data_IF_806167005703
#
_entry.id   IF_806167005703
#
_cell.length_a   1.000
_cell.length_b   1.000
_cell.length_c   1.000
_cell.angle_alpha   90.00
_cell.angle_beta   90.00
_cell.angle_gamma   90.00
#
_symmetry.space_group_name_H-M   'P 1'
#
loop_
_entity.id
_entity.type
_entity.pdbx_description
1 polymer ?
#
# COMPACT_ATOMS: atom_id res chain seq x y z
N UNK A 1 0.85 20.53 9.00
CA UNK A 1 1.39 18.94 9.40
C UNK A 1 2.92 19.11 9.77
N UNK A 2 3.12 18.73 11.08
CA UNK A 2 3.88 18.90 12.05
C UNK A 2 5.12 17.73 11.80
N UNK A 3 4.53 16.50 11.51
CA UNK A 3 5.05 15.18 11.98
C UNK A 3 5.48 14.54 10.66
N UNK A 4 5.11 15.13 9.25
CA UNK A 4 4.67 14.25 8.24
C UNK A 4 3.48 13.62 7.74
N UNK A 5 3.84 12.10 6.77
CA UNK A 5 2.66 11.54 6.68
C UNK A 5 3.35 10.46 7.46
N UNK A 6 2.11 9.48 7.25
CA UNK A 6 2.22 8.18 7.97
C UNK A 6 3.57 7.17 7.20
N UNK A 7 3.87 7.35 5.79
CA UNK A 7 4.67 6.31 5.61
C UNK A 7 5.87 7.30 5.79
N UNK A 8 6.51 8.21 6.13
CA UNK A 8 7.49 8.92 6.84
C UNK A 8 7.42 8.81 8.41
N UNK A 9 6.16 8.69 8.99
CA UNK A 9 6.90 8.07 10.63
C UNK A 9 6.59 6.42 10.63
N UNK A 10 6.59 5.66 9.42
CA UNK A 10 6.87 4.44 9.53
C UNK A 10 8.27 3.65 9.11
N UNK A 11 8.74 4.99 8.14
CA UNK A 11 9.86 4.40 8.12
C UNK A 11 10.92 4.93 8.97
N UNK A 12 10.56 6.02 9.76
CA UNK A 12 11.37 6.21 10.43
C UNK A 12 11.46 5.93 11.68
N UNK A 13 10.48 4.90 12.65
CA UNK A 13 9.46 4.77 14.09
C UNK A 13 9.35 3.05 13.65
N UNK A 14 8.49 2.85 12.62
CA UNK A 14 7.83 2.07 13.06
C UNK A 14 8.10 0.99 11.61
N UNK A 15 8.96 0.64 11.63
CA UNK A 15 9.61 -0.57 10.45
C UNK A 15 8.45 -1.57 10.10
N UNK A 16 8.21 -2.38 11.64
CA UNK A 16 7.16 -3.62 11.53
C UNK A 16 5.57 -3.00 11.29
N UNK A 17 5.51 -1.82 10.95
CA UNK A 17 4.32 -1.76 11.08
C UNK A 17 3.60 -1.18 12.17
N UNK A 18 2.45 -0.71 12.08
CA UNK A 18 1.29 0.10 13.36
C UNK A 18 0.83 -0.79 14.50
N UNK A 19 0.27 -0.57 15.65
CA UNK A 19 -0.89 -0.96 16.17
C UNK A 19 -2.01 -0.99 15.64
N UNK A 20 -2.85 -2.14 15.69
CA UNK A 20 -3.93 -2.60 15.20
C UNK A 20 -4.91 -0.69 15.27
N UNK A 21 -4.95 -0.72 16.64
CA UNK A 21 -5.73 0.55 17.32
C UNK A 21 -5.70 1.82 16.21
N UNK A 22 -4.22 2.18 16.51
CA UNK A 22 -3.62 3.37 16.02
C UNK A 22 -4.18 2.98 14.44
N UNK A 23 -4.19 1.92 13.88
CA UNK A 23 -4.31 2.13 12.07
C UNK A 23 -6.00 1.93 12.15
N UNK A 24 -6.49 1.62 13.29
CA UNK A 24 -7.92 2.06 12.64
C UNK A 24 -8.43 3.46 13.14
N UNK A 25 -7.99 4.33 13.97
CA UNK A 25 -8.05 5.34 13.96
C UNK A 25 -7.48 6.33 12.91
N UNK A 26 -5.86 5.80 12.27
CA UNK A 26 -5.90 6.55 10.82
C UNK A 26 -6.64 6.00 10.03
N UNK A 27 -6.83 5.23 9.30
CA UNK A 27 -7.76 5.07 8.30
C UNK A 27 -9.14 5.46 8.57
N UNK A 28 -9.33 5.28 9.72
CA UNK A 28 -11.05 6.36 9.80
C UNK A 28 -11.01 7.51 9.98
N UNK A 29 -9.68 8.68 10.51
CA UNK A 29 -9.98 9.80 10.24
C UNK A 29 -9.75 10.12 8.47
N UNK A 30 -8.79 9.06 7.51
CA UNK A 30 -8.57 9.22 6.19
C UNK A 30 -9.60 8.93 5.52
N UNK A 31 -10.80 7.87 6.13
CA UNK A 31 -12.07 7.69 5.12
C UNK A 31 -12.94 8.70 5.36
N UNK A 32 -13.03 9.40 6.49
CA UNK A 32 -14.02 10.39 6.72
C UNK A 32 -13.77 11.60 5.59
N UNK A 33 -12.06 11.50 5.05
CA UNK A 33 -11.51 12.74 4.36
C UNK A 33 -12.06 12.45 2.78
N UNK A 34 -11.87 11.00 2.62
CA UNK A 34 -12.31 10.25 1.37
C UNK A 34 -13.82 10.08 1.08
N UNK A 35 -14.41 10.36 2.00
CA UNK A 35 -15.73 9.91 1.77
C UNK A 35 -16.55 11.38 1.70
N UNK A 36 -16.19 12.43 2.12
CA UNK A 36 -16.06 13.59 1.52
C UNK A 36 -16.28 13.75 0.46
N UNK A 37 -14.97 13.60 -0.47
CA UNK A 37 -14.18 13.18 -1.95
C UNK A 37 -15.44 12.90 -2.42
N UNK A 38 -15.59 11.29 -2.46
CA UNK A 38 -16.41 10.02 -2.87
C UNK A 38 -18.22 11.01 -3.00
N UNK A 39 -18.53 11.76 -1.96
CA UNK A 39 -19.45 12.84 -2.12
C UNK A 39 -19.45 13.54 -3.08
N UNK A 40 -18.77 14.79 -3.21
CA UNK A 40 -18.95 15.73 -3.75
C UNK A 40 -18.11 14.99 -5.55
N UNK A 41 -17.79 13.75 -5.99
CA UNK A 41 -17.98 13.19 -7.38
C UNK A 41 -16.33 13.39 -7.38
N UNK A 42 -15.24 13.25 -6.47
CA UNK A 42 -13.96 13.93 -6.88
C UNK A 42 -13.64 12.12 -6.51
N UNK A 43 -12.47 11.64 -7.28
CA UNK A 43 -11.39 10.39 -6.91
C UNK A 43 -10.23 10.89 -6.62
N UNK A 44 -10.13 10.29 -5.52
CA UNK A 44 -8.66 10.38 -5.04
C UNK A 44 -7.50 9.56 -5.80
N UNK A 45 -7.27 9.17 -6.38
CA UNK A 45 -6.54 7.86 -7.65
C UNK A 45 -5.22 7.46 -6.99
N UNK A 46 -4.29 8.01 -5.39
CA UNK A 46 -3.54 8.17 -4.60
C UNK A 46 -3.46 7.98 -3.56
N UNK A 47 -4.50 7.28 -2.56
CA UNK A 47 -5.31 6.83 -1.70
C UNK A 47 -3.77 6.05 -0.95
N UNK A 48 -2.68 6.15 0.16
CA UNK A 48 -2.04 5.40 0.40
C UNK A 48 -1.41 5.86 1.81
N UNK A 49 -0.36 5.67 2.60
CA UNK A 49 -0.27 5.82 4.01
C UNK A 49 0.39 7.07 4.24
N UNK A 50 1.39 7.62 2.23
CA UNK A 50 2.23 8.56 2.21
C UNK A 50 0.90 9.83 1.89
N UNK A 51 -0.15 9.77 2.16
CA UNK A 51 -1.21 10.69 1.41
C UNK A 51 -2.02 11.03 3.02
N UNK A 52 -1.90 9.97 4.19
CA UNK A 52 -2.58 10.48 5.33
C UNK A 52 -1.17 10.48 6.67
N UNK A 53 -1.73 12.44 6.78
CA UNK A 53 -0.34 13.21 7.35
C UNK A 53 -0.59 13.23 8.40
N UNK A 54 -0.02 13.24 9.61
CA UNK A 54 -0.36 13.61 10.88
C UNK A 54 0.22 15.07 11.54
N UNK A 55 -0.62 15.73 12.40
CA UNK A 55 -0.59 17.26 12.99
C UNK A 55 -0.71 17.27 14.31
N UNK A 56 0.76 17.63 15.27
CA UNK A 56 0.27 17.65 16.34
C UNK A 56 0.21 19.18 16.29
N UNK A 57 -1.21 19.58 17.75
CA UNK A 57 -1.43 21.26 17.47
C UNK A 57 -1.18 21.10 19.02
N UNK A 58 -0.26 21.92 19.76
CA UNK A 58 -0.57 21.61 21.20
C UNK A 58 -1.58 23.36 21.97
N UNK A 59 -1.76 23.74 21.12
CA UNK A 59 -3.06 24.76 21.25
C UNK A 59 -4.54 24.68 21.20
N UNK A 60 -5.00 23.20 20.89
CA UNK A 60 -6.17 22.90 20.87
C UNK A 60 -6.53 21.68 21.91
N UNK A 61 -8.00 21.88 22.05
CA UNK A 61 -8.13 20.48 23.37
C UNK A 61 -8.69 19.44 22.32
N UNK A 62 -8.14 19.15 21.09
CA UNK A 62 -7.32 17.95 20.49
C UNK A 62 -6.41 17.93 20.31
N UNK A 63 -4.78 17.36 20.80
CA UNK A 63 -3.44 17.34 20.48
C UNK A 63 -3.33 16.53 19.07
N UNK A 64 -4.28 15.90 18.80
CA UNK A 64 -3.18 15.50 17.37
C UNK A 64 -4.56 15.50 16.34
N UNK A 65 -4.16 15.85 15.31
CA UNK A 65 -4.95 16.12 13.68
C UNK A 65 -4.70 14.90 13.23
N UNK A 66 -5.17 14.15 12.25
CA UNK A 66 -4.94 13.26 11.78
C UNK A 66 -5.72 13.72 9.81
N UNK A 67 -5.52 13.80 8.38
CA UNK A 67 -6.02 14.11 7.99
C UNK A 67 -5.53 13.43 6.36
N UNK A 68 -6.51 13.20 5.22
CA UNK A 68 -5.94 12.53 3.80
C UNK A 68 -6.07 14.00 3.01
N UNK A 69 -4.66 13.74 2.76
CA UNK A 69 -4.24 14.76 1.78
C UNK A 69 -4.65 14.49 0.09
N UNK A 70 -5.52 15.73 -0.28
CA UNK A 70 -6.12 15.49 -1.94
C UNK A 70 -5.36 16.60 -2.99
N UNK A 71 -5.19 16.24 -3.92
CA UNK A 71 -5.13 16.81 -5.32
C UNK A 71 -4.16 18.43 -4.52
N UNK A 72 -2.97 18.12 -4.69
CA UNK A 72 -1.61 19.19 -4.55
C UNK A 72 -1.30 19.86 -2.90
N UNK A 73 -1.61 18.86 -2.07
CA UNK A 73 -0.89 18.87 -0.73
C UNK A 73 0.62 18.58 -0.62
N UNK A 74 1.38 18.36 -1.48
CA UNK A 74 2.63 17.91 -1.70
C UNK A 74 3.64 18.51 -1.69
N UNK A 75 3.49 18.95 -0.11
CA UNK A 75 4.84 19.35 0.89
C UNK A 75 5.98 18.52 0.89
N UNK A 76 6.71 18.68 -0.44
CA UNK A 76 8.36 17.85 -1.07
C UNK A 76 9.06 18.44 -0.22
N UNK A 77 8.99 17.82 1.21
CA UNK A 77 10.24 17.82 1.93
C UNK A 77 11.36 16.96 1.07
N UNK A 78 12.20 17.68 0.28
CA UNK A 78 13.28 17.12 -0.27
C UNK A 78 14.49 15.94 0.37
N UNK A 79 13.31 15.45 1.80
CA UNK A 79 14.37 14.69 2.57
C UNK A 79 13.43 13.15 2.87
N UNK A 80 12.01 12.81 1.75
CA UNK A 80 11.55 11.73 1.66
C UNK A 80 12.19 11.16 0.78
N UNK A 81 13.07 10.48 0.28
CA UNK A 81 14.09 9.97 -0.01
C UNK A 81 14.72 8.70 0.93
N UNK A 82 15.01 7.51 0.78
CA UNK A 82 15.56 6.70 1.74
C UNK A 82 17.60 6.85 0.86
N UNK A 83 18.11 7.34 1.78
CA UNK A 83 19.55 7.37 1.50
C UNK A 83 19.84 6.06 1.22
N UNK A 84 19.80 5.45 0.28
CA UNK A 84 20.79 4.61 -0.58
C UNK A 84 22.37 4.52 0.20
N UNK A 85 22.73 4.45 1.44
CA UNK A 85 24.30 4.73 0.99
C UNK A 85 25.40 3.49 0.56
N UNK A 86 25.33 3.25 -0.69
CA UNK A 86 26.01 2.67 -1.52
C UNK A 86 27.56 2.87 -1.16
N UNK A 87 28.02 2.10 -0.17
CA UNK A 87 29.65 1.96 -0.09
C UNK A 87 30.31 1.73 -1.77
N UNK A 88 30.27 2.44 -2.84
CA UNK A 88 31.00 2.57 -3.61
C UNK A 88 32.47 3.40 -3.41
N UNK A 89 33.91 2.61 -3.44
CA UNK A 89 34.89 2.91 -3.37
C UNK A 89 35.12 3.81 -4.17
N UNK A 90 36.45 4.57 -4.02
CA UNK A 90 36.83 6.06 -4.39
C UNK A 90 37.32 5.69 -5.79
N UNK A 91 37.68 6.48 -6.69
CA UNK A 91 38.25 6.66 -7.48
C UNK A 91 37.81 8.05 -8.36
N UNK A 92 38.85 9.44 -7.94
CA UNK A 92 38.67 10.33 -8.84
C UNK A 92 38.08 10.98 -10.31
N UNK A 93 37.62 12.34 -10.05
CA UNK A 93 37.80 13.25 -10.72
C UNK A 93 36.66 13.19 -12.07
N UNK A 94 35.30 13.50 -11.85
CA UNK A 94 35.22 15.05 -12.56
C UNK A 94 33.51 15.55 -12.40
N UNK A 95 33.71 16.48 -12.12
CA UNK A 95 32.31 16.96 -11.36
C UNK A 95 31.35 17.94 -12.46
N UNK A 96 30.53 16.60 -13.40
CA UNK A 96 29.45 17.24 -13.59
C UNK A 96 27.85 16.00 -13.41
N UNK A 97 27.47 16.43 -12.40
CA UNK A 97 26.09 15.77 -11.64
C UNK A 97 25.12 16.28 -12.93
N UNK A 98 25.43 14.85 -13.64
CA UNK A 98 24.46 14.21 -14.25
C UNK A 98 23.14 13.99 -13.50
N UNK A 99 22.23 15.03 -13.33
CA UNK A 99 20.57 14.42 -12.95
C UNK A 99 20.22 13.49 -13.20
N UNK A 100 19.99 12.34 -13.84
CA UNK A 100 18.70 11.60 -14.31
C UNK A 100 17.47 12.47 -13.97
N UNK A 101 16.91 12.22 -14.96
CA UNK A 101 15.25 12.92 -14.98
C UNK A 101 14.89 12.58 -14.31
N UNK A 102 14.44 13.62 -13.01
CA UNK A 102 13.52 13.29 -11.66
C UNK A 102 12.34 13.36 -12.48
N UNK A 103 11.37 12.06 -12.05
CA UNK A 103 10.24 11.86 -12.00
C UNK A 103 9.04 13.20 -11.48
N UNK A 104 9.33 14.04 -11.58
CA UNK A 104 8.59 15.20 -11.73
C UNK A 104 7.14 14.93 -10.78
N UNK A 105 7.20 15.25 -9.42
CA UNK A 105 6.15 15.24 -8.64
C UNK A 105 4.97 14.50 -8.26
N UNK A 106 4.86 13.62 -8.31
CA UNK A 106 3.76 12.30 -7.47
C UNK A 106 4.68 11.47 -7.09
N UNK A 107 4.32 11.08 -5.61
CA UNK A 107 4.60 9.32 -5.14
C UNK A 107 4.51 8.43 -6.02
N UNK A 108 5.28 7.77 -6.25
CA UNK A 108 5.27 6.92 -7.28
C UNK A 108 4.49 5.55 -6.61
N UNK A 109 3.36 5.92 -6.75
CA UNK A 109 1.97 4.71 -6.55
C UNK A 109 2.83 3.60 -7.65
N UNK A 110 3.21 2.49 -6.33
CA UNK A 110 3.56 1.33 -6.62
C UNK A 110 2.97 0.86 -7.75
N UNK A 111 3.14 0.60 -8.96
CA UNK A 111 2.45 0.23 -10.58
C UNK A 111 1.69 -1.30 -9.86
N UNK A 112 2.30 -2.29 -8.87
CA UNK A 112 2.17 -3.26 -8.54
C UNK A 112 0.39 -2.99 -7.51
N UNK A 113 0.54 -1.70 -7.23
CA UNK A 113 -0.56 -1.80 -6.21
C UNK A 113 -1.91 -1.14 -7.03
N UNK A 114 -1.81 -0.57 -7.70
CA UNK A 114 -2.97 -0.14 -8.61
C UNK A 114 -4.34 -1.43 -8.38
N UNK A 115 -5.14 -0.84 -8.58
CA UNK A 115 -6.68 -1.58 -8.35
C UNK A 115 -6.47 -2.53 -9.99
N UNK A 116 -7.07 -3.83 -9.83
CA UNK A 116 -6.83 -4.88 -11.26
C UNK A 116 -7.33 -4.36 -12.00
N UNK A 117 -9.05 -3.74 -11.77
CA UNK A 117 -9.35 -2.72 -13.34
C UNK A 117 -8.37 -2.08 -13.86
N UNK A 118 -7.90 -1.03 -13.11
CA UNK A 118 -6.66 0.17 -13.59
C UNK A 118 -5.69 -0.63 -13.93
N UNK A 119 -4.80 -1.77 -13.33
CA UNK A 119 -3.56 -2.36 -13.83
C UNK A 119 -4.03 -2.79 -15.19
N UNK A 120 -4.96 -3.76 -15.25
CA UNK A 120 -5.39 -4.59 -16.60
C UNK A 120 -6.05 -3.47 -17.52
N UNK A 121 -6.47 -2.31 -17.44
CA UNK A 121 -6.67 -1.60 -18.62
C UNK A 121 -5.52 -0.87 -19.21
N UNK A 122 -4.67 -0.38 -18.41
CA UNK A 122 -3.17 0.38 -18.84
C UNK A 122 -2.55 -0.83 -19.68
N UNK A 123 -2.33 -2.15 -19.68
CA UNK A 123 -1.53 -2.83 -20.24
C UNK A 123 -2.39 -3.55 -21.91
N UNK A 124 -3.56 -2.95 -22.04
CA UNK A 124 -3.83 -3.12 -23.38
C UNK A 124 -3.54 -2.15 -23.86
N UNK A 125 -3.40 -0.83 -23.32
CA UNK A 125 -3.01 0.13 -24.36
C UNK A 125 -1.77 0.73 -24.66
N UNK A 126 -0.67 -0.28 -23.87
CA UNK A 126 0.71 0.11 -24.40
C UNK A 126 1.08 -0.85 -25.44
N UNK A 127 0.28 -1.66 -26.29
CA UNK A 127 0.48 -2.11 -27.20
C UNK A 127 0.15 -1.37 -28.65
N UNK A 128 -0.36 -0.10 -28.51
CA UNK A 128 -1.28 1.00 -29.44
C UNK A 128 -0.30 2.49 -29.78
N UNK A 129 0.39 2.81 -30.93
CA UNK A 129 1.78 3.50 -30.83
C UNK A 129 1.00 4.91 -30.73
N UNK A 130 1.28 5.67 -29.77
CA UNK A 130 1.98 7.41 -29.98
C UNK A 130 0.86 8.60 -29.71
N UNK A 131 0.54 9.17 -29.27
CA UNK A 131 0.62 10.44 -29.15
C UNK A 131 0.18 11.01 -28.06
N UNK A 132 0.81 11.77 -27.10
CA UNK A 132 0.62 12.79 -26.58
C UNK A 132 -0.40 13.07 -24.92
N UNK A 133 0.71 13.99 -24.24
CA UNK A 133 0.60 14.04 -23.08
C UNK A 133 -0.83 14.71 -21.97
N UNK A 134 -1.10 14.74 -21.06
CA UNK A 134 -1.84 15.53 -20.03
C UNK A 134 -3.16 15.15 -19.74
N UNK A 135 -4.03 14.58 -20.68
CA UNK A 135 -5.29 15.16 -20.48
C UNK A 135 -6.52 13.80 -20.61
N UNK A 136 -5.92 12.65 -20.75
CA UNK A 136 -7.19 11.90 -21.38
C UNK A 136 -6.41 10.52 -20.30
N UNK A 137 -6.19 10.61 -19.42
CA UNK A 137 -5.65 9.05 -18.60
C UNK A 137 -6.54 8.82 -17.36
N UNK A 138 -7.71 9.34 -17.33
CA UNK A 138 -8.35 9.36 -15.87
C UNK A 138 -9.72 7.89 -16.11
N UNK A 139 -10.22 7.67 -16.89
CA UNK A 139 -11.75 7.15 -17.13
C UNK A 139 -11.42 5.75 -16.69
N UNK A 140 -10.47 4.98 -16.08
CA UNK A 140 -10.70 3.54 -15.75
C UNK A 140 -10.41 3.59 -14.11
N UNK A 141 -10.03 5.28 -13.59
CA UNK A 141 -10.00 5.17 -12.13
C UNK A 141 -11.66 5.19 -11.20
N UNK A 142 -12.14 4.49 -11.08
CA UNK A 142 -13.59 4.74 -10.04
C UNK A 142 -13.46 5.01 -8.59
N UNK A 143 -14.62 4.87 -7.89
CA UNK A 143 -14.92 5.41 -6.26
C UNK A 143 -14.15 4.03 -5.80
N UNK A 144 -14.48 2.63 -6.60
CA UNK A 144 -14.13 1.72 -5.81
C UNK A 144 -12.49 1.00 -6.22
N UNK A 145 -12.20 1.83 -7.26
CA UNK A 145 -10.12 1.84 -7.44
C UNK A 145 -9.96 2.44 -6.14
N UNK A 146 -10.44 3.35 -5.38
CA UNK A 146 -9.92 4.42 -4.15
C UNK A 146 -10.19 3.25 -3.28
N UNK A 147 -11.07 2.45 -2.96
CA UNK A 147 -11.01 1.68 -1.99
C UNK A 147 -10.12 0.20 -1.48
N UNK A 148 -9.64 -0.22 -3.40
CA UNK A 148 -8.48 -0.97 -3.22
C UNK A 148 -7.14 -0.30 -2.71
N UNK A 149 -7.16 0.94 -3.44
CA UNK A 149 -5.85 1.27 -2.49
C UNK A 149 -6.03 1.81 -1.24
N UNK A 150 -7.31 1.59 -0.12
CA UNK A 150 -7.26 1.90 1.10
C UNK A 150 -6.47 0.38 1.73
N UNK A 151 -7.42 -0.88 0.73
CA UNK A 151 -6.62 -2.25 1.10
C UNK A 151 -5.31 -2.11 1.32
N UNK A 152 -4.85 -1.29 0.48
CA UNK A 152 -3.21 -1.70 0.26
C UNK A 152 -2.63 -0.73 1.65
N UNK A 153 -2.95 0.52 1.56
CA UNK A 153 -2.79 1.59 2.66
C UNK A 153 -2.64 0.89 3.93
N UNK A 154 -3.89 -0.40 4.11
CA UNK A 154 -4.12 -0.54 5.30
C UNK A 154 -2.75 -1.80 5.59
N UNK A 155 -2.61 -2.30 4.38
CA UNK A 155 -1.58 -3.27 5.00
C UNK A 155 0.19 -2.67 4.59
N UNK A 156 0.48 -1.41 4.37
CA UNK A 156 1.30 -0.61 4.80
C UNK A 156 1.37 -0.04 5.78
N UNK A 157 0.51 0.17 6.78
CA UNK A 157 0.35 0.32 8.15
C UNK A 157 0.44 -0.78 9.03
N UNK A 158 0.05 -2.07 8.23
CA UNK A 158 0.41 -3.24 9.60
C UNK A 158 1.37 -3.36 9.14
N UNK A 159 2.15 -3.60 8.42
CA UNK A 159 3.43 -3.94 7.91
C UNK A 159 4.64 -3.33 7.72
N UNK A 160 4.28 -2.09 7.64
CA UNK A 160 5.69 -1.03 7.50
C UNK A 160 5.30 -1.13 5.72
N UNK A 161 6.95 -1.12 5.32
CA UNK A 161 7.68 -1.84 4.01
C UNK A 161 7.36 -2.66 3.41
N UNK A 162 6.15 -2.89 2.76
CA UNK A 162 6.02 -3.72 2.00
C UNK A 162 6.90 -4.35 0.78
N UNK A 163 7.76 -5.44 0.37
CA UNK A 163 8.83 -5.38 -0.29
C UNK A 163 7.90 -6.41 -1.40
N UNK A 164 6.70 -5.85 -1.84
CA UNK A 164 6.74 -6.50 -3.03
C UNK A 164 6.74 -5.86 -4.12
N UNK A 165 7.62 -6.66 -4.85
CA UNK A 165 8.79 -6.70 -6.27
C UNK A 165 7.43 -7.08 -7.68
N UNK A 166 6.22 -7.39 -7.65
CA UNK A 166 5.99 -7.70 -8.66
C UNK A 166 3.90 -7.71 -8.43
N UNK A 167 2.96 -7.06 -9.61
CA UNK A 167 1.91 -7.38 -9.23
C UNK A 167 1.51 -9.26 -8.87
N UNK A 168 2.24 -10.23 -9.74
CA UNK A 168 1.82 -11.45 -9.59
C UNK A 168 1.62 -11.63 -8.29
N UNK A 169 2.81 -11.27 -7.37
CA UNK A 169 3.05 -11.90 -5.92
C UNK A 169 2.22 -11.12 -5.32
N UNK A 170 1.76 -9.61 -5.10
CA UNK A 170 0.44 -9.46 -4.48
C UNK A 170 -0.17 -9.99 -4.78
N UNK A 171 -0.95 -10.53 -6.19
CA UNK A 171 -1.83 -11.15 -6.34
C UNK A 171 -2.17 -12.50 -5.46
N UNK A 172 -0.76 -13.14 -5.63
CA UNK A 172 -0.33 -14.35 -4.85
C UNK A 172 -0.99 -14.28 -3.40
N UNK A 173 -0.52 -13.53 -3.17
CA UNK A 173 -0.45 -12.72 -1.44
C UNK A 173 -2.01 -12.73 -1.07
N UNK A 174 -3.00 -12.45 -1.73
CA UNK A 174 -4.30 -11.82 -1.71
C UNK A 174 -5.06 -13.18 -1.81
N UNK A 175 -5.05 -13.88 -2.77
CA UNK A 175 -5.58 -15.13 -2.98
C UNK A 175 -5.34 -16.18 -2.39
N UNK A 176 -4.45 -16.18 -1.70
CA UNK A 176 -4.05 -17.62 -0.82
C UNK A 176 -4.31 -17.47 0.91
N UNK A 177 -4.63 -15.97 0.40
CA UNK A 177 -4.83 -15.60 2.03
C UNK A 177 -6.61 -15.25 2.80
N UNK A 178 -6.42 -16.60 3.48
CA UNK A 178 -8.03 -16.70 3.90
C UNK A 178 -7.71 -15.66 5.25
N UNK A 179 -6.69 -15.21 5.75
CA UNK A 179 -6.41 -14.43 7.24
C UNK A 179 -4.70 -13.75 6.47
N UNK A 180 -4.66 -12.63 7.14
CA UNK A 180 -3.59 -11.68 6.65
C UNK A 180 -2.53 -12.50 7.17
N UNK A 181 -1.30 -12.51 6.56
CA UNK A 181 0.02 -13.74 7.45
C UNK A 181 0.27 -12.90 8.82
N UNK A 182 1.05 -13.56 9.56
CA UNK A 182 1.83 -12.59 11.09
C UNK A 182 2.70 -11.96 10.83
N UNK A 183 3.54 -12.34 9.94
CA UNK A 183 4.73 -11.97 9.57
C UNK A 183 5.06 -11.53 7.44
N UNK A 184 5.40 -10.62 7.19
CA UNK A 184 5.25 -10.74 5.64
C UNK A 184 6.21 -11.82 5.54
N UNK A 185 7.47 -11.96 6.21
CA UNK A 185 8.71 -12.65 5.40
C UNK A 185 8.34 -14.42 5.46
N UNK A 186 6.92 -14.78 6.03
CA UNK A 186 6.62 -15.95 6.17
C UNK A 186 5.81 -16.99 5.12
N UNK A 187 5.76 -15.32 4.06
CA UNK A 187 4.94 -16.21 2.70
C UNK A 187 6.08 -16.01 1.82
N UNK A 188 7.07 -15.32 2.07
CA UNK A 188 8.38 -15.52 1.23
C UNK A 188 8.87 -16.60 1.11
N UNK A 189 8.70 -17.65 2.37
CA UNK A 189 9.26 -18.84 2.51
C UNK A 189 8.56 -19.85 1.92
N UNK A 190 7.15 -19.78 1.70
CA UNK A 190 6.32 -20.77 1.02
C UNK A 190 6.06 -20.26 0.03
N UNK A 191 6.69 -19.55 -1.04
CA UNK A 191 6.54 -19.29 -2.25
C UNK A 191 7.23 -20.00 -3.27
N UNK A 192 8.76 -20.35 -2.30
CA UNK A 192 9.62 -20.60 -2.78
C UNK A 192 9.90 -22.51 -2.71
N UNK A 193 8.87 -23.06 -2.12
CA UNK A 193 8.81 -24.79 -1.95
C UNK A 193 7.76 -25.30 -3.27
N UNK A 194 7.24 -24.58 -3.68
CA UNK A 194 6.33 -25.02 -4.71
C UNK A 194 6.85 -25.46 -6.30
N UNK A 195 8.45 -24.92 -6.44
CA UNK A 195 9.22 -25.37 -7.02
C UNK A 195 10.47 -26.16 -7.61
N UNK A 196 9.38 -27.77 -6.32
CA UNK A 196 10.23 -29.06 -6.41
C UNK A 196 9.36 -30.31 -6.89
N UNK A 197 9.25 -30.76 -8.26
CA UNK A 197 8.87 -32.09 -8.33
C UNK A 197 9.54 -33.25 -7.30
N UNK A 198 8.55 -33.83 -7.12
CA UNK A 198 8.80 -34.75 -5.50
C UNK A 198 8.25 -35.09 -4.58
N UNK A 199 7.19 -36.37 -4.67
CA UNK A 199 6.84 -36.55 -3.43
C UNK A 199 5.62 -36.52 -2.60
N UNK A 200 4.47 -36.44 -3.53
CA UNK A 200 3.03 -35.86 -3.10
C UNK A 200 2.14 -36.53 -1.89
N UNK A 201 2.83 -37.15 -1.11
CA UNK A 201 2.06 -37.77 -0.20
C UNK A 201 2.94 -37.29 1.62
N UNK A 202 3.93 -37.26 1.66
CA UNK A 202 4.13 -36.94 2.73
C UNK A 202 4.33 -34.90 3.21
N UNK A 203 4.02 -34.76 2.41
CA UNK A 203 4.11 -32.68 2.58
C UNK A 203 2.76 -32.79 3.32
N UNK A 204 1.32 -33.24 2.40
CA UNK A 204 0.11 -33.41 3.10
C UNK A 204 -0.29 -33.84 4.61
N UNK A 205 0.63 -34.18 5.07
CA UNK A 205 0.66 -34.60 6.91
C UNK A 205 1.25 -33.41 7.49
N UNK A 206 2.73 -33.25 6.83
CA UNK A 206 3.78 -32.14 7.56
C UNK A 206 2.48 -30.53 7.32
N UNK A 207 2.37 -30.29 6.04
CA UNK A 207 1.86 -29.29 5.85
C UNK A 207 0.24 -29.10 7.18
N UNK A 208 -0.21 -30.44 7.14
CA UNK A 208 -1.61 -30.15 7.77
C UNK A 208 -1.38 -29.92 10.11
N UNK A 209 0.07 -30.58 9.71
CA UNK A 209 0.84 -30.45 11.53
C UNK A 209 1.16 -29.29 11.63
N UNK A 210 1.71 -27.83 10.51
CA UNK A 210 2.03 -26.95 10.75
C UNK A 210 1.05 -26.02 10.80
N UNK A 211 -0.39 -26.33 9.96
CA UNK A 211 -1.34 -25.59 9.58
C UNK A 211 -2.18 -25.93 11.46
N UNK A 212 -1.50 -26.92 12.07
CA UNK A 212 -2.58 -27.27 13.50
C UNK A 212 -1.71 -26.35 14.32
N UNK A 213 0.18 -25.50 14.12
CA UNK A 213 0.56 -24.79 15.25
C UNK A 213 0.32 -23.50 14.89
N UNK A 214 -0.52 -23.06 13.92
CA UNK A 214 -1.20 -22.00 13.70
C UNK A 214 -2.38 -21.70 14.81
N UNK A 215 -2.55 -22.38 15.80
CA UNK A 215 -3.44 -21.76 17.17
C UNK A 215 -2.74 -20.79 17.70
N UNK A 216 -1.53 -19.82 17.32
CA UNK A 216 -1.05 -18.85 17.37
C UNK A 216 -2.05 -17.42 17.21
N UNK A 217 -1.77 -16.79 18.49
CA UNK A 217 -2.62 -15.32 19.09
C UNK A 217 -2.55 -14.74 17.67
N UNK A 218 -3.93 -14.32 16.57
CA UNK A 218 -3.73 -13.48 15.44
C UNK A 218 -3.18 -11.97 16.27
N UNK A 219 -2.47 -11.72 14.99
CA UNK A 219 -1.96 -10.48 15.09
C UNK A 219 -2.77 -9.86 15.04
N UNK A 220 -4.02 -9.36 14.02
CA UNK A 220 -4.76 -8.65 13.67
C UNK A 220 -6.05 -9.41 13.78
N UNK A 221 -7.31 -9.01 14.31
CA UNK A 221 -8.45 -8.97 14.59
C UNK A 221 -9.01 -9.60 13.27
N UNK A 222 -10.34 -10.63 13.66
CA UNK A 222 -10.75 -10.87 12.08
C UNK A 222 -11.74 -9.68 11.23
N UNK A 223 -12.19 -8.69 11.92
CA UNK A 223 -12.82 -7.69 11.72
C UNK A 223 -12.01 -6.44 10.58
N UNK A 224 -10.52 -7.14 11.21
CA UNK A 224 -9.51 -5.88 10.38
C UNK A 224 -9.10 -6.98 9.20
N UNK A 225 -8.60 -7.94 9.39
CA UNK A 225 -8.75 -9.07 8.39
C UNK A 225 -9.45 -8.81 7.13
N UNK A 226 -10.99 -8.85 7.75
CA UNK A 226 -12.26 -8.97 6.37
C UNK A 226 -12.32 -7.49 5.34
N UNK A 227 -12.04 -6.66 6.98
CA UNK A 227 -12.18 -5.22 6.19
C UNK A 227 -10.87 -5.00 5.31
N UNK A 228 -9.94 -5.72 5.51
CA UNK A 228 -8.64 -5.26 4.04
C UNK A 228 -8.80 -6.23 2.81
N UNK A 229 -9.45 -7.53 3.12
CA UNK A 229 -9.72 -8.57 2.06
C UNK A 229 -11.08 -7.68 1.25
N UNK A 230 -11.97 -7.74 1.81
CA UNK A 230 -12.79 -7.29 1.38
C UNK A 230 -12.66 -5.80 0.33
N UNK A 231 -11.92 -4.72 0.38
CA UNK A 231 -11.36 -3.67 -0.22
C UNK A 231 -10.42 -4.26 -1.21
N UNK A 232 -9.59 -5.43 -0.99
CA UNK A 232 -8.76 -5.89 -2.23
C UNK A 232 -9.28 -6.91 -2.46
N UNK A 233 -10.49 -6.75 -3.07
CA UNK A 233 -11.62 -8.03 -4.11
C UNK A 233 -11.00 -7.84 -5.20
N UNK A 234 -10.57 -8.67 -5.91
CA UNK A 234 -10.60 -8.41 -7.63
C UNK A 234 -11.56 -8.05 -8.05
N UNK A 235 -12.81 -8.03 -7.53
CA UNK A 235 -14.02 -7.60 -8.60
C UNK A 235 -14.40 -6.50 -8.02
N UNK A 236 -14.67 -5.42 -9.03
CA UNK A 236 -14.57 -4.18 -8.16
C UNK A 236 -15.99 -3.81 -7.60
N UNK A 237 -16.91 -4.77 -8.14
CA UNK A 237 -18.22 -4.61 -7.71
C UNK A 237 -18.77 -5.24 -6.13
N UNK A 238 -18.16 -5.83 -5.94
CA UNK A 238 -17.87 -6.64 -4.55
C UNK A 238 -17.06 -5.82 -3.32
N UNK A 239 -16.42 -5.00 -3.68
CA UNK A 239 -15.82 -3.81 -3.02
C UNK A 239 -16.73 -3.06 -2.29
N UNK A 240 -16.32 -3.02 -0.78
CA UNK A 240 -17.45 -1.53 0.16
C UNK A 240 -17.43 -0.95 -0.85
N UNK A 241 -18.66 0.56 -0.14
CA UNK A 241 -18.14 1.67 -0.57
C UNK A 241 -17.37 2.04 0.72
N UNK A 242 -17.00 3.57 0.76
CA UNK A 242 -16.40 4.63 1.72
C UNK A 242 -17.36 4.49 3.22
N UNK A 243 -18.78 4.73 2.93
CA UNK A 243 -19.75 4.66 3.55
C UNK A 243 -19.76 3.76 4.84
N UNK A 244 -19.65 2.18 3.62
CA UNK A 244 -19.78 1.09 4.24
C UNK A 244 -18.61 0.79 5.28
N UNK A 245 -17.60 1.44 4.81
CA UNK A 245 -16.20 1.08 5.97
C UNK A 245 -16.32 1.89 7.40
N UNK A 246 -17.07 2.79 7.13
CA UNK A 246 -17.57 4.11 8.16
C UNK A 246 -18.08 3.98 9.57
#
# INVERSE_FOLDING_TARGET
MSEGSLCYILSSRFHNGLLEDCIVIALKQALLGLFDLHNSGLIHKCFSAGNIYVNFNQRSSSNVEIRLGFAATIYGSELESPLFVSHGRELGIDSTVSIPPRNHGGLSLNKWAAAPEVFYSKCVEDLSLVQSPLFLYDDACTVHSDICLVGVAALELAYGNLRISSRKEFEAMIKRSRRLPDKLEDLLEEINVEEGKGEMKKAVVYVNDKLKYVKGKRRFSKEFEELVLDCLSSKESTRPSVGDLL
#
